data_IF_161420162791
#
_entry.id   IF_161420162791
#
_cell.length_a   1.000
_cell.length_b   1.000
_cell.length_c   1.000
_cell.angle_alpha   90.00
_cell.angle_beta   90.00
_cell.angle_gamma   90.00
#
_symmetry.space_group_name_H-M   'P 1'
#
loop_
_entity.id
_entity.type
_entity.pdbx_description
1 polymer ?
#
# COMPACT_ATOMS: atom_id res chain seq x y z
N UNK A 1 -23.93 15.82 -18.32
CA UNK A 1 -24.41 17.03 -19.56
C UNK A 1 -24.90 16.25 -20.90
N UNK A 2 -25.88 16.51 -21.46
CA UNK A 2 -26.00 15.89 -22.57
C UNK A 2 -25.30 15.80 -23.75
N UNK A 3 -24.87 14.82 -24.30
CA UNK A 3 -24.23 14.80 -25.88
C UNK A 3 -24.05 15.64 -26.78
N UNK A 4 -24.81 16.84 -27.07
CA UNK A 4 -24.98 17.35 -28.05
C UNK A 4 -24.30 18.78 -26.97
N UNK A 5 -24.43 19.18 -26.26
CA UNK A 5 -23.88 20.14 -25.82
C UNK A 5 -22.35 19.62 -26.02
N UNK A 6 -21.84 18.78 -25.31
CA UNK A 6 -20.30 18.32 -24.88
C UNK A 6 -19.65 18.23 -26.79
N UNK A 7 -20.23 17.84 -27.72
CA UNK A 7 -20.14 17.97 -29.25
C UNK A 7 -19.66 19.45 -29.40
N UNK A 8 -20.46 20.46 -29.03
CA UNK A 8 -20.45 21.92 -29.38
C UNK A 8 -19.33 22.45 -28.61
N UNK A 9 -19.37 22.48 -26.79
CA UNK A 9 -18.28 22.74 -26.41
C UNK A 9 -17.02 22.02 -26.59
N UNK A 10 -16.66 21.01 -27.07
CA UNK A 10 -15.66 20.40 -27.77
C UNK A 10 -14.96 21.18 -29.27
N UNK A 11 -16.07 21.22 -30.10
CA UNK A 11 -15.76 22.09 -31.22
C UNK A 11 -15.47 23.32 -31.05
N UNK A 12 -15.83 24.08 -30.14
CA UNK A 12 -15.63 25.66 -29.70
C UNK A 12 -14.06 25.80 -28.89
N UNK A 13 -13.78 24.67 -28.23
CA UNK A 13 -12.56 24.41 -27.63
C UNK A 13 -11.70 24.31 -28.62
N UNK A 14 -11.72 23.44 -29.77
CA UNK A 14 -10.81 23.15 -31.01
C UNK A 14 -10.79 24.43 -31.69
N UNK A 15 -11.66 25.52 -31.76
CA UNK A 15 -11.88 26.79 -32.69
C UNK A 15 -12.16 26.25 -33.96
N UNK A 16 -12.92 25.41 -34.23
CA UNK A 16 -13.84 24.65 -35.07
C UNK A 16 -14.92 25.11 -35.65
N UNK A 17 -15.11 24.99 -37.19
CA UNK A 17 -16.41 25.69 -37.36
C UNK A 17 -17.15 24.22 -37.30
N UNK A 18 -18.85 23.94 -37.78
CA UNK A 18 -19.37 23.13 -37.90
C UNK A 18 -19.18 22.64 -39.21
N UNK A 19 -18.58 23.25 -40.44
CA UNK A 19 -18.20 23.19 -41.58
C UNK A 19 -17.18 21.92 -41.08
N UNK A 20 -15.91 22.75 -41.25
CA UNK A 20 -14.52 21.80 -40.71
C UNK A 20 -14.63 20.33 -39.54
N UNK A 21 -15.62 20.61 -38.66
CA UNK A 21 -15.48 19.02 -38.09
C UNK A 21 -16.94 17.80 -39.32
N UNK A 22 -17.47 18.69 -40.51
CA UNK A 22 -18.25 18.23 -40.60
C UNK A 22 -17.45 17.25 -42.27
N UNK A 23 -16.32 18.28 -42.72
CA UNK A 23 -15.40 17.58 -43.75
C UNK A 23 -14.60 16.57 -42.61
N UNK A 24 -13.95 16.66 -41.75
CA UNK A 24 -13.02 15.57 -40.58
C UNK A 24 -14.10 14.64 -40.37
N UNK A 25 -15.44 14.25 -40.31
CA UNK A 25 -15.56 13.48 -40.27
C UNK A 25 -16.63 12.70 -41.36
N UNK A 26 -16.53 13.26 -42.72
CA UNK A 26 -17.43 12.68 -43.98
C UNK A 26 -18.45 13.13 -43.85
N UNK A 27 -19.43 14.40 -43.20
CA UNK A 27 -20.53 14.26 -42.99
C UNK A 27 -21.14 15.50 -43.66
N UNK A 28 -22.07 15.83 -43.82
CA UNK A 28 -22.32 17.05 -44.10
C UNK A 28 -22.66 18.30 -42.83
N UNK A 29 -22.28 19.33 -42.90
CA UNK A 29 -22.49 20.42 -41.90
C UNK A 29 -23.87 20.71 -41.42
N UNK A 30 -24.63 20.32 -42.09
CA UNK A 30 -26.54 20.20 -41.68
C UNK A 30 -26.29 18.96 -40.53
N UNK A 31 -25.65 18.07 -40.65
CA UNK A 31 -26.09 16.42 -39.68
C UNK A 31 -24.83 17.38 -38.56
N UNK A 32 -23.74 17.84 -38.48
CA UNK A 32 -23.57 18.50 -37.30
C UNK A 32 -24.06 19.35 -36.98
N UNK A 33 -24.49 20.70 -37.04
CA UNK A 33 -25.86 21.05 -36.60
C UNK A 33 -26.81 20.43 -35.76
N UNK A 34 -27.63 19.73 -36.59
CA UNK A 34 -28.57 18.34 -36.06
C UNK A 34 -27.80 17.55 -34.52
N UNK A 35 -26.51 17.71 -34.57
CA UNK A 35 -26.06 16.46 -33.32
C UNK A 35 -26.31 17.75 -32.20
N UNK A 36 -25.81 19.10 -32.70
CA UNK A 36 -25.36 19.82 -31.60
C UNK A 36 -26.49 20.45 -30.87
N UNK A 37 -27.16 20.31 -32.04
CA UNK A 37 -29.34 21.00 -31.49
C UNK A 37 -29.87 20.08 -30.80
N UNK A 38 -29.81 18.47 -30.82
CA UNK A 38 -30.24 17.68 -30.53
C UNK A 38 -31.35 16.76 -31.00
N UNK A 39 -31.35 16.99 -32.31
CA UNK A 39 -32.00 16.42 -33.41
C UNK A 39 -31.56 15.25 -33.85
N UNK A 40 -30.85 15.04 -33.69
CA UNK A 40 -30.03 13.64 -34.65
C UNK A 40 -29.13 13.30 -33.73
N UNK A 41 -28.58 11.95 -32.81
CA UNK A 41 -26.97 11.68 -32.57
C UNK A 41 -26.31 11.08 -33.68
N UNK A 42 -24.76 11.19 -33.47
CA UNK A 42 -23.77 10.39 -34.50
C UNK A 42 -24.10 9.43 -34.40
N UNK A 43 -23.86 8.08 -35.42
CA UNK A 43 -23.71 6.66 -35.41
C UNK A 43 -22.92 6.70 -34.72
N UNK A 44 -23.23 5.05 -34.03
CA UNK A 44 -22.12 4.90 -32.74
C UNK A 44 -20.83 4.71 -33.63
N UNK A 45 -20.57 4.01 -35.05
CA UNK A 45 -19.33 3.99 -35.84
C UNK A 45 -18.63 5.40 -36.06
N UNK A 46 -19.17 6.53 -35.33
CA UNK A 46 -18.42 7.66 -36.17
C UNK A 46 -17.90 8.32 -34.31
N UNK A 47 -17.92 7.69 -33.20
CA UNK A 47 -17.72 7.79 -32.03
C UNK A 47 -16.67 7.84 -31.95
N UNK A 48 -15.66 7.05 -32.35
CA UNK A 48 -14.38 6.43 -32.20
C UNK A 48 -13.35 7.66 -33.30
N UNK A 49 -13.86 8.44 -34.48
CA UNK A 49 -13.54 8.88 -35.16
C UNK A 49 -13.60 10.55 -34.62
N UNK A 50 -15.11 10.91 -33.66
CA UNK A 50 -15.29 11.86 -33.12
C UNK A 50 -13.87 11.95 -31.91
N UNK A 51 -14.32 11.02 -31.16
CA UNK A 51 -13.41 11.30 -29.94
C UNK A 51 -11.55 11.10 -30.19
N UNK A 52 -11.62 11.00 -31.33
CA UNK A 52 -9.65 11.08 -32.28
C UNK A 52 -9.68 12.43 -32.79
N UNK A 53 -10.93 13.15 -33.13
CA UNK A 53 -11.14 14.17 -33.65
C UNK A 53 -10.97 15.18 -32.64
N UNK A 54 -11.50 15.02 -31.63
CA UNK A 54 -11.59 16.09 -30.14
C UNK A 54 -10.58 15.97 -29.24
N UNK A 55 -9.37 14.82 -29.22
CA UNK A 55 -8.28 14.34 -28.50
C UNK A 55 -9.17 13.66 -27.20
N UNK A 56 -10.19 13.26 -26.86
CA UNK A 56 -10.85 12.72 -25.74
C UNK A 56 -11.13 11.49 -25.84
N UNK A 57 -11.63 11.10 -24.49
CA UNK A 57 -12.37 9.31 -24.78
C UNK A 57 -13.86 9.68 -24.78
N UNK A 58 -14.07 8.41 -25.34
CA UNK A 58 -15.57 8.17 -25.84
C UNK A 58 -16.49 8.61 -24.48
N UNK A 59 -15.94 8.04 -23.48
CA UNK A 59 -16.78 8.05 -22.13
C UNK A 59 -17.09 9.74 -21.94
N UNK A 60 -15.70 10.25 -22.29
CA UNK A 60 -15.81 12.01 -22.00
C UNK A 60 -17.17 12.94 -22.96
N UNK A 61 -16.66 12.07 -24.07
CA UNK A 61 -18.28 12.07 -24.92
C UNK A 61 -19.50 12.36 -24.18
N UNK A 62 -19.52 11.29 -23.63
CA UNK A 62 -21.01 11.20 -22.63
C UNK A 62 -21.01 11.75 -21.13
N UNK A 63 -19.90 12.31 -21.01
CA UNK A 63 -19.84 12.78 -19.30
C UNK A 63 -19.67 11.95 -18.41
N UNK A 64 -19.35 10.34 -18.81
CA UNK A 64 -19.10 9.17 -17.86
C UNK A 64 -18.19 9.54 -17.29
N UNK A 65 -17.10 10.24 -17.14
CA UNK A 65 -15.77 10.60 -16.45
C UNK A 65 -16.26 11.49 -15.24
N UNK A 66 -17.80 12.13 -15.39
CA UNK A 66 -18.24 13.05 -14.14
C UNK A 66 -19.10 11.93 -13.43
N UNK A 67 -19.41 11.12 -13.52
CA UNK A 67 -19.90 9.88 -12.50
C UNK A 67 -19.29 9.93 -11.25
N UNK A 68 -17.59 10.13 -11.25
CA UNK A 68 -16.41 9.89 -9.89
C UNK A 68 -15.98 11.06 -10.14
N UNK A 69 -16.48 12.22 -10.07
CA UNK A 69 -16.44 13.23 -10.14
C UNK A 69 -16.00 13.92 -8.43
N UNK A 70 -14.99 15.00 -8.25
CA UNK A 70 -14.53 15.09 -6.91
C UNK A 70 -15.84 14.71 -5.55
N UNK A 71 -16.81 15.19 -5.68
CA UNK A 71 -17.95 15.31 -5.26
C UNK A 71 -18.78 14.18 -4.61
N UNK A 72 -18.80 13.26 -6.04
CA UNK A 72 -19.25 12.02 -5.83
C UNK A 72 -18.24 11.31 -4.99
N UNK A 73 -16.63 11.56 -4.93
CA UNK A 73 -15.96 10.90 -4.51
C UNK A 73 -16.10 11.32 -3.10
N UNK A 74 -16.02 12.55 -2.50
CA UNK A 74 -16.14 13.21 -1.44
C UNK A 74 -17.33 12.45 -0.43
N UNK A 75 -18.46 12.26 -1.26
CA UNK A 75 -19.58 11.81 -0.51
C UNK A 75 -19.43 10.52 -0.48
N UNK A 76 -19.10 9.47 -1.29
CA UNK A 76 -19.01 7.68 -1.35
C UNK A 76 -17.61 7.65 0.04
N UNK A 77 -16.73 8.67 -0.09
CA UNK A 77 -15.61 8.55 1.42
C UNK A 77 -16.27 8.97 2.96
N UNK A 78 -17.14 10.01 2.53
CA UNK A 78 -17.89 10.36 4.11
C UNK A 78 -18.90 9.11 4.35
N UNK A 79 -19.43 8.34 3.20
CA UNK A 79 -20.30 7.59 3.75
C UNK A 79 -19.74 6.19 4.13
N UNK A 80 -18.22 5.93 3.75
CA UNK A 80 -17.23 5.01 4.18
C UNK A 80 -17.12 5.02 5.20
N UNK A 81 -16.61 6.22 5.93
CA UNK A 81 -16.49 7.01 6.87
C UNK A 81 -17.80 6.84 7.87
N UNK A 82 -18.90 6.82 7.95
CA UNK A 82 -19.75 6.86 8.37
C UNK A 82 -20.17 5.33 9.10
N UNK A 83 -20.20 4.70 8.08
CA UNK A 83 -20.05 2.95 8.62
C UNK A 83 -18.89 2.51 9.40
N UNK A 84 -18.09 3.01 8.91
CA UNK A 84 -17.00 2.75 9.89
C UNK A 84 -17.22 2.95 11.53
N UNK A 85 -17.53 4.48 11.89
CA UNK A 85 -17.94 4.87 13.07
C UNK A 85 -18.78 4.16 13.22
N UNK A 86 -19.88 3.42 12.95
CA UNK A 86 -20.71 2.60 13.26
C UNK A 86 -20.42 1.26 13.60
N UNK A 87 -19.12 0.66 13.28
CA UNK A 87 -18.19 -0.33 13.02
C UNK A 87 -19.44 -1.69 12.06
N UNK A 88 -20.01 -0.97 10.84
CA UNK A 88 -21.21 -1.98 9.97
C UNK A 88 -20.14 -2.49 9.03
N UNK A 89 -19.13 -3.46 9.34
CA UNK A 89 -18.10 -3.87 8.33
C UNK A 89 -18.63 -4.38 7.30
N UNK A 90 -20.68 -4.82 7.29
CA UNK A 90 -20.99 -5.44 6.25
C UNK A 90 -21.41 -4.53 5.36
N UNK A 91 -22.14 -3.02 6.17
CA UNK A 91 -22.54 -2.15 5.30
C UNK A 91 -21.22 -1.30 4.27
N UNK A 92 -19.74 -1.54 4.65
CA UNK A 92 -18.77 -0.81 4.17
C UNK A 92 -18.33 -1.96 3.14
N UNK A 93 -18.21 -3.18 3.10
CA UNK A 93 -18.60 -4.22 2.26
C UNK A 93 -19.53 -3.37 0.89
N UNK A 94 -20.74 -3.72 1.09
CA UNK A 94 -22.00 -3.73 0.31
C UNK A 94 -21.53 -1.83 -0.13
N UNK A 95 -21.08 -1.06 0.46
CA UNK A 95 -21.05 -0.14 -0.07
C UNK A 95 -19.89 0.02 -1.14
N UNK A 96 -18.74 -0.60 -1.33
CA UNK A 96 -17.46 -0.55 -2.00
C UNK A 96 -18.02 -1.67 -3.08
N UNK A 97 -18.76 -2.76 -3.30
CA UNK A 97 -19.07 -3.87 -4.16
C UNK A 97 -20.21 -3.08 -5.16
N UNK A 98 -20.88 -2.11 -4.38
CA UNK A 98 -22.21 -1.36 -5.26
C UNK A 98 -21.20 -0.45 -5.56
N UNK A 99 -20.03 0.25 -5.74
CA UNK A 99 -19.46 1.55 -6.01
C UNK A 99 -19.01 0.65 -7.50
N UNK A 100 -18.11 -0.57 -7.20
CA UNK A 100 -17.55 -1.36 -8.35
C UNK A 100 -18.20 -1.58 -9.84
N UNK A 101 -19.57 -2.13 -8.98
CA UNK A 101 -20.88 -2.44 -9.89
C UNK A 101 -21.01 -1.32 -10.85
N UNK A 102 -20.94 -0.09 -10.43
CA UNK A 102 -21.50 0.83 -10.91
C UNK A 102 -20.32 1.25 -12.61
N UNK A 103 -18.92 1.31 -11.97
CA UNK A 103 -18.10 1.42 -12.29
C UNK A 103 -16.40 0.32 -12.32
N UNK A 104 -17.27 -0.67 -12.80
CA UNK A 104 -16.03 -1.76 -13.26
C UNK A 104 -14.74 -1.58 -13.63
N UNK A 105 -14.80 -0.91 -14.45
CA UNK A 105 -12.96 -0.17 -14.93
C UNK A 105 -12.63 0.62 -14.04
N UNK A 106 -12.88 1.42 -13.16
CA UNK A 106 -12.14 2.24 -12.01
C UNK A 106 -11.59 0.45 -10.91
N UNK A 107 -10.30 0.50 -11.37
CA UNK A 107 -9.46 -0.45 -10.71
C UNK A 107 -9.27 0.27 -9.24
N UNK A 108 -8.70 0.75 -9.45
CA UNK A 108 -8.48 1.68 -7.65
C UNK A 108 -9.01 1.41 -6.92
N UNK A 109 -10.56 1.23 -7.20
CA UNK A 109 -11.31 0.84 -5.25
C UNK A 109 -11.24 -0.79 -5.59
N UNK A 110 -10.48 -1.88 -6.31
CA UNK A 110 -10.25 -2.95 -6.15
C UNK A 110 -9.61 -3.07 -4.70
N UNK A 111 -8.47 -2.89 -5.03
CA UNK A 111 -7.86 -3.30 -3.85
C UNK A 111 -7.99 -2.86 -2.31
N UNK A 112 -8.93 -1.26 -2.35
CA UNK A 112 -9.68 -1.45 -1.10
C UNK A 112 -10.26 -2.29 -0.17
N UNK A 113 -11.76 -2.38 -1.16
CA UNK A 113 -12.67 -3.72 -0.75
C UNK A 113 -11.72 -4.60 -0.28
N UNK A 114 -10.67 -5.18 -0.96
CA UNK A 114 -10.28 -6.57 -0.82
C UNK A 114 -9.10 -6.63 0.43
N UNK A 115 -8.66 -5.54 0.56
CA UNK A 115 -7.86 -4.95 1.91
C UNK A 115 -9.09 -4.81 3.06
N UNK A 116 -10.20 -4.11 2.91
CA UNK A 116 -11.36 -4.61 3.89
C UNK A 116 -11.72 -6.33 3.96
N UNK A 117 -12.08 -6.63 3.49
CA UNK A 117 -12.20 -8.33 3.28
C UNK A 117 -11.02 -8.72 4.40
N UNK A 118 -10.04 -8.90 4.01
CA UNK A 118 -8.28 -9.41 4.64
C UNK A 118 -8.70 -8.81 6.07
N UNK A 119 -9.02 -7.14 6.10
CA UNK A 119 -8.70 -6.93 7.26
C UNK A 119 -9.47 -6.80 8.85
N UNK A 120 -10.91 -7.19 8.25
CA UNK A 120 -11.96 -7.68 8.54
C UNK A 120 -12.32 -9.32 8.64
N UNK A 121 -11.41 -9.48 8.51
CA UNK A 121 -11.31 -11.60 8.17
C UNK A 121 -12.69 -11.94 7.88
N UNK A 122 -13.30 -10.87 6.35
CA UNK A 122 -14.61 -11.44 6.49
C UNK A 122 -14.00 -12.61 5.10
N UNK A 123 -14.03 -14.00 6.05
CA UNK A 123 -13.63 -14.91 4.82
C UNK A 123 -14.54 -16.28 4.42
N UNK A 124 -16.14 -16.09 4.37
CA UNK A 124 -17.02 -16.61 4.36
C UNK A 124 -16.87 -16.93 2.22
N UNK A 125 -17.42 -17.83 2.00
CA UNK A 125 -17.26 -18.09 1.10
C UNK A 125 -17.60 -17.27 -0.33
N UNK A 126 -18.76 -16.50 0.37
CA UNK A 126 -19.08 -15.77 -0.69
C UNK A 126 -18.12 -14.53 -0.98
N UNK A 127 -17.69 -13.76 -0.36
CA UNK A 127 -16.62 -12.87 -0.20
C UNK A 127 -15.37 -13.17 -1.07
N UNK A 128 -14.89 -14.29 -0.69
CA UNK A 128 -13.59 -14.82 -1.41
C UNK A 128 -13.98 -15.17 -2.87
N UNK A 129 -15.39 -15.79 -3.46
CA UNK A 129 -15.51 -15.94 -4.55
C UNK A 129 -15.94 -14.34 -5.24
N UNK A 130 -16.35 -13.32 -4.90
CA UNK A 130 -16.60 -12.54 -5.32
C UNK A 130 -15.10 -11.35 -5.70
N UNK A 131 -14.55 -11.66 -4.54
CA UNK A 131 -12.87 -10.88 -4.47
C UNK A 131 -12.45 -11.91 -5.67
N UNK A 132 -12.56 -12.93 -5.88
CA UNK A 132 -11.45 -13.88 -7.08
C UNK A 132 -11.91 -12.99 -8.31
N UNK A 133 -13.65 -13.01 -8.46
CA UNK A 133 -14.09 -12.29 -10.07
C UNK A 133 -13.50 -11.18 -10.15
N UNK A 134 -13.15 -10.00 -9.14
CA UNK A 134 -12.98 -8.77 -9.09
C UNK A 134 -11.38 -9.30 -9.72
N UNK A 135 -10.77 -9.93 -9.35
CA UNK A 135 -9.44 -10.43 -9.82
C UNK A 135 -9.42 -10.73 -11.26
N UNK A 136 -10.14 -11.43 -11.37
CA UNK A 136 -10.28 -12.06 -12.70
C UNK A 136 -10.58 -11.24 -13.97
N UNK A 137 -11.21 -9.87 -13.98
CA UNK A 137 -12.07 -8.86 -14.29
C UNK A 137 -10.65 -7.84 -14.25
N UNK A 138 -9.90 -7.39 -13.22
CA UNK A 138 -8.70 -6.84 -13.55
C UNK A 138 -7.45 -7.57 -13.98
N UNK A 139 -7.11 -8.90 -14.00
CA UNK A 139 -6.17 -9.33 -14.76
C UNK A 139 -6.66 -9.22 -16.13
N UNK A 140 -7.45 -9.45 -16.78
CA UNK A 140 -8.15 -9.54 -18.38
C UNK A 140 -8.33 -7.89 -18.78
N UNK A 141 -8.94 -6.76 -17.95
CA UNK A 141 -9.08 -5.65 -18.82
C UNK A 141 -7.97 -4.47 -18.01
N UNK A 142 -7.68 -4.47 -16.53
CA UNK A 142 -6.54 -3.40 -16.22
C UNK A 142 -5.31 -3.44 -16.84
N UNK A 143 -5.24 -2.32 -17.30
CA UNK A 143 -3.71 -2.09 -17.96
C UNK A 143 -2.75 -1.35 -17.14
N UNK A 144 -2.81 -1.06 -16.11
CA UNK A 144 -1.68 -0.59 -14.84
C UNK A 144 -1.67 -1.66 -14.07
N UNK A 145 -0.42 -2.24 -14.26
CA UNK A 145 0.61 -3.00 -13.91
C UNK A 145 0.93 -2.76 -12.38
N UNK A 146 0.68 -1.67 -11.65
CA UNK A 146 0.71 -1.34 -10.17
C UNK A 146 -0.61 -1.83 -9.33
N UNK A 147 -1.39 -1.49 -9.75
CA UNK A 147 -2.79 -1.76 -9.39
C UNK A 147 -3.07 -3.24 -9.74
N UNK A 148 -2.78 -4.19 -10.37
CA UNK A 148 -2.91 -5.44 -10.69
C UNK A 148 -1.99 -6.31 -10.26
N UNK A 149 -1.14 -5.75 -10.03
CA UNK A 149 0.01 -6.22 -8.80
C UNK A 149 -0.17 -6.39 -7.59
N UNK A 150 -0.92 -4.77 -6.80
CA UNK A 150 -1.47 -5.17 -5.94
C UNK A 150 -2.89 -5.52 -5.81
N UNK A 151 -3.61 -5.84 -6.72
CA UNK A 151 -4.41 -6.68 -6.28
C UNK A 151 -3.97 -8.74 -6.12
N UNK A 152 -3.02 -8.32 -6.99
CA UNK A 152 -2.99 -9.79 -7.29
C UNK A 152 -1.89 -10.20 -5.24
N UNK A 153 -1.47 -9.53 -5.22
CA UNK A 153 -0.87 -9.33 -3.75
C UNK A 153 -1.61 -9.96 -2.79
N UNK A 154 -3.26 -8.57 -2.35
CA UNK A 154 -3.83 -8.84 -1.72
C UNK A 154 -4.59 -10.66 -1.94
N UNK A 155 -4.61 -10.74 -3.01
CA UNK A 155 -5.37 -11.96 -3.23
C UNK A 155 -4.36 -13.42 -2.92
N UNK A 156 -3.05 -13.11 -2.52
CA UNK A 156 -2.20 -14.33 -2.30
C UNK A 156 -2.70 -14.59 -0.67
N UNK A 157 -3.07 -13.09 0.22
CA UNK A 157 -3.25 -13.45 1.73
C UNK A 157 -4.72 -13.22 1.88
N UNK A 158 -5.31 -13.56 0.76
CA UNK A 158 -7.06 -13.71 1.08
C UNK A 158 -7.24 -15.10 0.94
N UNK A 159 -6.49 -15.92 -0.39
CA UNK A 159 -5.70 -17.46 -0.40
C UNK A 159 -5.45 -18.06 0.46
N UNK A 160 -4.53 -17.66 1.12
CA UNK A 160 -3.85 -18.41 2.27
C UNK A 160 -4.64 -18.75 3.00
N UNK A 161 -5.44 -17.23 4.00
CA UNK A 161 -6.82 -17.79 4.43
C UNK A 161 -7.90 -18.53 5.04
N UNK A 162 -7.98 -19.62 3.47
CA UNK A 162 -8.65 -19.73 2.98
C UNK A 162 -8.81 -21.41 3.76
N UNK A 163 -9.88 -22.19 4.01
CA UNK A 163 -9.47 -23.86 4.30
C UNK A 163 -9.53 -24.69 2.80
N UNK A 164 -10.11 -23.87 1.73
CA UNK A 164 -10.30 -24.55 0.97
C UNK A 164 -9.27 -24.93 -0.03
N UNK A 165 -8.61 -26.13 -0.47
CA UNK A 165 -7.69 -26.11 -1.22
C UNK A 165 -7.69 -25.69 -2.79
N UNK A 166 -8.48 -25.48 -3.42
CA UNK A 166 -8.83 -24.74 -4.73
C UNK A 166 -8.53 -23.24 -4.34
N UNK A 167 -9.10 -22.97 -3.32
CA UNK A 167 -8.87 -21.54 -3.50
C UNK A 167 -7.48 -21.11 -2.69
N UNK A 168 -6.51 -22.07 -2.16
CA UNK A 168 -5.32 -22.23 -1.78
C UNK A 168 -4.83 -22.42 -3.64
N UNK A 169 -5.27 -23.23 -4.30
CA UNK A 169 -4.25 -23.57 -5.64
C UNK A 169 -4.92 -22.14 -6.40
N UNK A 170 -5.46 -21.85 -5.92
CA UNK A 170 -5.66 -19.80 -7.22
C UNK A 170 -4.41 -18.84 -6.21
N UNK A 171 -4.37 -18.85 -5.00
CA UNK A 171 -3.29 -18.23 -4.70
C UNK A 171 -1.81 -18.60 -5.18
N UNK A 172 -1.46 -19.52 -5.84
CA UNK A 172 0.01 -19.75 -6.40
C UNK A 172 -0.18 -19.59 -7.67
N UNK A 173 -1.47 -19.67 -8.60
CA UNK A 173 -1.51 -19.22 -9.91
C UNK A 173 -1.42 -17.40 -9.82
N UNK A 174 -1.89 -16.43 -8.56
CA UNK A 174 -1.44 -15.25 -8.46
C UNK A 174 0.00 -14.99 -8.65
N UNK A 175 0.86 -15.95 -7.49
CA UNK A 175 2.03 -15.58 -6.66
C UNK A 175 2.63 -15.54 -7.98
N UNK A 176 2.42 -16.41 -9.62
CA UNK A 176 3.22 -16.37 -10.68
C UNK A 176 2.56 -15.61 -11.50
N UNK A 177 2.13 -14.76 -11.20
CA UNK A 177 1.65 -12.77 -12.60
C UNK A 177 2.62 -12.07 -11.99
N UNK A 178 3.04 -12.47 -10.36
CA UNK A 178 3.48 -11.10 -9.71
C UNK A 178 5.18 -11.27 -10.38
N UNK A 179 5.32 -9.88 -10.37
CA UNK A 179 7.02 -9.82 -11.74
C UNK A 179 8.04 -10.08 -10.13
N UNK A 180 9.22 -10.93 -10.61
CA UNK A 180 10.23 -11.10 -9.93
C UNK A 180 10.95 -10.39 -9.43
N UNK A 181 11.60 -10.34 -8.36
CA UNK A 181 12.86 -9.13 -7.97
C UNK A 181 13.84 -8.94 -8.82
N UNK A 182 14.10 -9.75 -9.95
CA UNK A 182 15.46 -10.01 -10.98
C UNK A 182 14.92 -8.61 -11.80
N UNK A 183 13.52 -8.85 -11.83
CA UNK A 183 12.90 -8.27 -13.27
C UNK A 183 12.26 -6.83 -13.11
N UNK A 184 12.51 -6.14 -11.77
CA UNK A 184 11.68 -4.88 -11.37
C UNK A 184 12.09 -3.85 -11.86
N UNK A 185 11.33 -2.62 -12.28
CA UNK A 185 12.03 -1.62 -12.64
C UNK A 185 12.74 -0.62 -12.10
N UNK A 186 12.79 -1.10 -10.80
CA UNK A 186 13.83 -0.61 -9.98
C UNK A 186 15.14 -0.98 -10.13
N UNK A 187 15.52 -2.59 -10.23
CA UNK A 187 16.67 -2.96 -11.10
C UNK A 187 17.06 -2.08 -12.30
N UNK A 188 16.30 -1.98 -12.88
CA UNK A 188 16.47 -0.84 -14.35
C UNK A 188 15.87 0.24 -14.11
N UNK A 189 16.12 0.96 -13.38
CA UNK A 189 16.11 2.65 -12.88
C UNK A 189 17.01 3.31 -14.03
N UNK A 190 17.98 2.77 -13.58
CA UNK A 190 19.96 3.40 -13.89
C UNK A 190 19.41 3.65 -15.56
N UNK A 191 18.97 3.14 -16.43
CA UNK A 191 18.92 3.16 -17.81
C UNK A 191 17.80 4.33 -18.14
N UNK A 192 17.24 5.20 -17.37
CA UNK A 192 15.99 6.31 -17.64
C UNK A 192 16.25 7.04 -16.81
N UNK A 193 16.61 6.92 -15.50
CA UNK A 193 16.85 8.02 -14.79
C UNK A 193 17.88 9.12 -14.42
N UNK A 194 17.65 10.65 -14.09
CA UNK A 194 18.83 11.13 -14.44
C UNK A 194 19.48 10.40 -13.07
N UNK A 195 20.58 11.38 -12.90
CA UNK A 195 21.82 11.19 -11.79
C UNK A 195 21.01 11.34 -10.24
N UNK A 196 19.89 12.66 -9.85
CA UNK A 196 19.48 13.06 -8.89
C UNK A 196 18.55 11.67 -8.44
N UNK A 197 17.59 11.71 -9.09
CA UNK A 197 16.58 10.70 -9.79
C UNK A 197 17.04 9.57 -9.18
N UNK A 198 18.25 9.14 -10.11
CA UNK A 198 18.51 7.22 -9.31
C UNK A 198 19.33 7.52 -8.24
N UNK A 199 19.66 8.06 -7.53
CA UNK A 199 21.06 8.20 -6.76
C UNK A 199 19.50 8.33 -5.48
N UNK A 200 18.56 8.84 -5.82
CA UNK A 200 17.43 8.64 -4.62
C UNK A 200 16.52 7.37 -4.78
N UNK A 201 16.51 6.64 -5.71
CA UNK A 201 15.67 5.48 -5.91
C UNK A 201 16.73 4.36 -5.56
N UNK A 202 18.40 4.84 -5.46
CA UNK A 202 19.02 3.66 -4.83
C UNK A 202 19.07 3.45 -3.38
N UNK A 203 18.89 4.97 -2.62
CA UNK A 203 18.73 5.19 -1.13
C UNK A 203 17.70 4.30 -1.02
N UNK A 204 16.59 4.76 -1.89
CA UNK A 204 15.26 3.63 -1.56
C UNK A 204 15.42 2.43 -1.12
N UNK A 205 15.69 1.96 -2.39
CA UNK A 205 16.18 0.53 -2.91
C UNK A 205 16.85 -0.39 -1.64
N UNK A 206 18.00 0.31 -1.48
CA UNK A 206 19.28 -0.21 -0.42
C UNK A 206 17.73 -0.76 0.84
N UNK A 207 17.23 0.31 1.52
CA UNK A 207 16.48 -0.26 2.94
C UNK A 207 15.39 -1.37 2.52
N UNK A 208 14.61 -1.29 1.04
CA UNK A 208 13.85 -1.92 1.16
C UNK A 208 14.20 -3.14 1.25
N UNK A 209 15.88 -3.61 0.22
CA UNK A 209 16.54 -4.78 0.08
C UNK A 209 16.81 -5.38 1.47
N UNK A 210 16.59 -4.49 2.12
CA UNK A 210 17.60 -4.72 3.51
C UNK A 210 16.48 -5.46 4.66
N UNK A 211 15.36 -4.26 4.41
CA UNK A 211 14.21 -4.85 5.13
C UNK A 211 13.54 -6.53 5.14
N UNK A 212 13.76 -6.71 3.28
CA UNK A 212 13.37 -8.05 2.72
C UNK A 212 14.28 -9.36 3.52
N UNK A 213 15.55 -8.58 3.20
CA UNK A 213 16.40 -9.98 3.61
C UNK A 213 16.20 -10.43 5.06
N UNK A 214 15.99 -9.22 5.99
CA UNK A 214 16.02 -9.26 7.60
C UNK A 214 14.09 -10.06 7.96
N UNK A 215 13.34 -9.82 6.85
CA UNK A 215 12.18 -10.31 7.72
C UNK A 215 12.46 -11.86 6.68
N UNK A 216 12.99 -12.03 5.45
CA UNK A 216 13.75 -13.50 5.02
C UNK A 216 14.09 -14.44 6.07
N UNK A 217 14.69 -13.97 6.97
CA UNK A 217 15.91 -14.73 8.02
C UNK A 217 15.15 -14.51 9.02
N UNK A 218 14.52 -13.98 9.56
CA UNK A 218 13.42 -14.10 10.48
C UNK A 218 11.99 -15.27 10.40
N UNK A 219 11.79 -15.12 8.83
CA UNK A 219 10.79 -16.74 8.55
C UNK A 219 11.67 -17.97 8.39
N UNK A 220 12.69 -17.70 8.39
CA UNK A 220 13.27 -19.01 9.07
C UNK A 220 13.21 -19.64 9.98
N UNK A 221 13.18 -18.76 10.85
CA UNK A 221 13.06 -19.47 12.45
C UNK A 221 11.84 -20.27 12.76
N UNK A 222 11.38 -21.16 13.12
CA UNK A 222 10.61 -22.46 13.77
C UNK A 222 10.37 -22.43 14.84
N UNK A 223 8.90 -22.69 15.29
CA UNK A 223 8.48 -22.34 17.07
C UNK A 223 9.56 -23.85 17.47
N UNK A 224 9.93 -24.93 16.89
CA UNK A 224 10.70 -26.03 17.54
C UNK A 224 12.02 -25.84 17.62
N UNK A 225 12.69 -24.93 16.65
CA UNK A 225 14.07 -24.76 16.79
C UNK A 225 14.60 -24.37 18.10
N UNK A 226 16.14 -25.20 18.31
CA UNK A 226 16.47 -25.14 19.29
C UNK A 226 17.29 -23.38 19.60
N UNK A 227 17.49 -22.85 20.70
CA UNK A 227 17.91 -21.21 21.15
C UNK A 227 18.99 -21.06 20.62
N UNK A 228 19.89 -21.72 20.58
CA UNK A 228 21.23 -21.40 20.21
C UNK A 228 21.13 -21.10 18.24
N UNK A 229 20.25 -21.64 17.77
CA UNK A 229 20.12 -21.63 16.11
C UNK A 229 18.59 -20.32 16.01
N UNK A 230 18.00 -20.07 17.08
CA UNK A 230 17.20 -19.02 16.67
C UNK A 230 18.15 -17.81 17.11
N UNK A 231 18.71 -17.89 17.93
CA UNK A 231 19.85 -16.48 18.12
C UNK A 231 20.71 -16.31 17.16
N UNK A 232 21.12 -17.15 16.73
CA UNK A 232 21.83 -16.99 15.32
C UNK A 232 21.39 -16.56 14.04
N UNK A 233 20.18 -16.71 14.15
CA UNK A 233 19.22 -15.92 13.01
C UNK A 233 18.39 -14.81 13.52
N UNK A 234 18.60 -14.72 14.16
CA UNK A 234 18.11 -12.98 15.51
C UNK A 234 19.20 -12.27 14.94
N UNK A 235 20.77 -12.81 15.34
CA UNK A 235 21.43 -12.04 15.07
C UNK A 235 22.10 -11.11 13.99
N UNK A 236 21.94 -12.49 12.90
CA UNK A 236 22.16 -12.43 11.76
C UNK A 236 20.79 -11.04 10.81
N UNK A 237 19.64 -11.38 11.51
CA UNK A 237 19.08 -10.19 11.35
C UNK A 237 19.25 -9.11 11.88
N UNK A 238 19.34 -9.14 12.78
CA UNK A 238 19.72 -7.67 13.48
C UNK A 238 21.57 -6.87 12.55
N UNK A 239 21.93 -7.82 12.62
CA UNK A 239 23.10 -7.54 11.89
C UNK A 239 22.48 -6.42 10.31
N UNK A 240 21.91 -6.98 9.64
CA UNK A 240 21.31 -6.38 8.21
C UNK A 240 20.93 -4.85 8.45
N UNK A 241 20.30 -4.90 9.27
CA UNK A 241 20.10 -3.23 9.90
C UNK A 241 21.32 -2.29 10.58
N UNK A 242 22.50 -2.93 11.07
CA UNK A 242 23.23 -2.68 11.84
C UNK A 242 24.22 -2.06 10.42
N UNK A 243 24.51 -2.39 9.36
CA UNK A 243 25.33 -2.25 7.98
C UNK A 243 24.78 -0.67 7.59
N UNK A 244 23.43 -0.89 7.72
CA UNK A 244 22.63 0.40 7.41
C UNK A 244 22.75 1.71 8.40
N UNK A 245 22.21 1.19 9.70
CA UNK A 245 22.44 2.13 10.83
C UNK A 245 23.22 2.56 11.05
N UNK A 246 23.92 4.01 10.67
CA UNK A 246 25.17 4.16 11.43
C UNK A 246 25.03 4.85 12.53
N UNK A 247 24.39 4.34 14.04
CA UNK A 247 24.40 4.89 15.04
C UNK A 247 23.15 6.05 15.08
N UNK A 248 22.77 6.65 14.28
CA UNK A 248 21.80 7.94 14.04
C UNK A 248 20.04 7.11 13.97
N UNK A 249 19.23 8.06 14.64
CA UNK A 249 18.27 7.94 14.52
C UNK A 249 17.82 7.77 13.00
N UNK A 250 17.00 6.41 12.51
CA UNK A 250 16.40 6.09 11.84
C UNK A 250 14.84 5.94 11.34
N UNK A 251 14.30 6.58 12.64
CA UNK A 251 12.85 6.51 12.39
C UNK A 251 12.38 4.63 12.42
N UNK A 252 11.39 4.67 11.44
CA UNK A 252 10.67 3.43 11.72
C UNK A 252 11.69 2.21 11.34
N UNK A 253 12.86 2.01 10.95
CA UNK A 253 13.82 1.12 10.57
C UNK A 253 14.24 0.58 12.25
N UNK A 254 14.40 1.83 12.93
CA UNK A 254 14.71 1.12 14.29
C UNK A 254 13.88 0.25 14.85
N UNK A 255 12.75 0.36 14.78
CA UNK A 255 11.55 -0.94 15.33
C UNK A 255 11.92 -1.75 14.93
N UNK A 256 12.37 -2.23 14.26
CA UNK A 256 13.02 -3.29 13.71
C UNK A 256 14.01 -4.19 14.53
N UNK A 257 15.04 -3.23 13.85
CA UNK A 257 15.98 -3.83 14.57
C UNK A 257 16.03 -3.78 16.47
N UNK A 258 15.13 -2.96 17.25
CA UNK A 258 14.65 -3.08 18.57
C UNK A 258 13.92 -4.39 18.71
N UNK A 259 12.76 -5.26 17.56
CA UNK A 259 12.48 -6.03 18.15
C UNK A 259 13.51 -7.23 18.09
N UNK A 260 14.24 -6.91 16.91
CA UNK A 260 14.91 -8.08 17.00
C UNK A 260 15.87 -8.10 18.04
N UNK A 261 16.51 -7.26 18.61
CA UNK A 261 17.24 -7.09 20.03
C UNK A 261 16.60 -7.50 21.39
N UNK A 262 15.14 -7.36 21.21
CA UNK A 262 14.53 -7.77 22.01
C UNK A 262 14.07 -9.35 22.20
N UNK A 263 14.31 -10.20 20.75
CA UNK A 263 14.42 -11.61 20.82
C UNK A 263 15.60 -12.47 21.41
N UNK A 264 16.62 -11.51 21.08
CA UNK A 264 17.65 -11.87 21.56
C UNK A 264 18.46 -11.75 22.64
N UNK A 265 17.65 -10.60 23.76
CA UNK A 265 17.67 -10.53 25.07
C UNK A 265 16.67 -12.02 25.42
N UNK A 266 15.21 -12.48 24.90
CA UNK A 266 14.69 -12.66 25.74
C UNK A 266 15.47 -14.54 26.12
N UNK A 267 16.32 -14.66 24.73
CA UNK A 267 17.28 -15.72 24.47
C UNK A 267 17.94 -15.93 25.29
N UNK A 268 18.75 -14.75 25.78
CA UNK A 268 19.74 -14.85 26.18
C UNK A 268 19.70 -14.80 27.60
N UNK A 269 18.61 -14.66 28.11
CA UNK A 269 18.04 -15.26 29.46
C UNK A 269 17.54 -16.08 29.64
N UNK A 270 16.76 -17.21 28.64
CA UNK A 270 16.54 -18.31 28.31
C UNK A 270 17.82 -19.22 28.75
N UNK A 271 19.33 -18.80 28.21
CA UNK A 271 20.18 -19.58 27.98
C UNK A 271 21.07 -19.32 28.79
N UNK A 272 20.70 -18.71 29.89
CA UNK A 272 20.99 -18.16 31.55
C UNK A 272 22.13 -17.06 31.50
N UNK A 273 21.95 -16.50 30.14
CA UNK A 273 23.26 -15.48 30.34
C UNK A 273 22.54 -13.71 30.47
N UNK A 274 22.17 -13.61 31.61
CA UNK A 274 21.39 -12.62 32.29
C UNK A 274 22.16 -11.05 31.82
N UNK A 275 24.03 -11.24 31.47
CA UNK A 275 24.44 -10.11 31.52
C UNK A 275 24.45 -9.61 30.10
N UNK A 276 24.99 -10.86 29.17
CA UNK A 276 24.34 -10.37 28.01
C UNK A 276 23.05 -9.74 26.96
N UNK A 277 21.93 -10.36 27.84
CA UNK A 277 20.67 -9.69 27.83
C UNK A 277 20.70 -8.36 28.18
N UNK A 278 20.71 -8.40 29.20
CA UNK A 278 21.16 -6.53 29.88
C UNK A 278 21.53 -5.62 28.85
N UNK A 279 22.92 -6.25 27.81
CA UNK A 279 22.92 -5.20 27.10
C UNK A 279 22.71 -5.08 25.59
N UNK A 280 21.78 -5.84 25.37
CA UNK A 280 21.10 -5.60 24.63
C UNK A 280 19.42 -4.54 24.77
N UNK A 281 19.09 -4.72 25.83
CA UNK A 281 17.94 -4.33 26.75
C UNK A 281 18.53 -2.64 26.71
N UNK A 282 19.48 -2.28 26.74
CA UNK A 282 20.22 -1.43 27.39
C UNK A 282 20.64 -0.60 25.63
N UNK A 283 21.05 -1.34 24.77
CA UNK A 283 21.21 -0.37 23.42
C UNK A 283 19.43 -0.28 23.10
N UNK A 284 18.37 -1.21 23.35
CA UNK A 284 16.80 -0.35 23.15
C UNK A 284 16.60 0.65 23.37
N UNK A 285 17.02 0.53 24.84
CA UNK A 285 16.61 1.93 25.81
C UNK A 285 17.83 3.54 25.12
N UNK A 286 19.08 3.17 24.97
CA UNK A 286 19.28 4.30 24.04
C UNK A 286 18.91 4.69 22.90
N UNK A 287 18.65 4.00 22.20
CA UNK A 287 18.16 4.28 20.97
C UNK A 287 16.30 4.94 20.64
N UNK A 288 15.63 4.35 22.21
CA UNK A 288 14.34 4.83 22.08
C UNK A 288 14.92 6.49 23.16
N UNK A 289 15.61 6.67 23.61
CA UNK A 289 16.16 8.07 24.51
C UNK A 289 16.58 8.84 23.47
N UNK A 290 17.16 8.36 22.25
CA UNK A 290 17.82 9.42 21.04
C UNK A 290 16.44 9.70 20.77
N UNK A 291 15.39 8.62 20.11
CA UNK A 291 13.90 8.99 19.67
C UNK A 291 12.88 10.69 20.41
N UNK A 292 13.65 10.25 21.71
CA UNK A 292 13.01 11.08 22.77
C UNK A 292 13.67 12.65 22.46
N UNK A 293 14.99 12.79 22.28
CA UNK A 293 15.57 13.93 22.61
C UNK A 293 15.69 14.65 21.07
N UNK A 294 15.62 13.96 20.15
CA UNK A 294 15.62 14.67 18.61
C UNK A 294 14.62 15.22 18.17
N UNK A 295 13.95 14.79 18.71
CA UNK A 295 12.52 15.72 18.05
C UNK A 295 11.63 15.65 17.08
N UNK A 296 12.96 15.77 15.91
CA UNK A 296 12.32 15.46 14.48
C UNK A 296 12.41 13.92 13.89
N UNK A 297 11.74 13.70 13.69
CA UNK A 297 11.51 12.54 12.94
C UNK A 297 12.37 12.18 11.23
N UNK A 298 13.56 12.96 11.11
CA UNK A 298 14.32 13.09 9.65
C UNK A 298 15.38 12.07 9.85
N UNK A 299 15.06 10.97 9.50
CA UNK A 299 16.40 10.06 9.46
C UNK A 299 17.82 10.95 8.83
N UNK A 300 18.66 10.42 9.80
CA UNK A 300 19.44 10.91 9.92
C UNK A 300 20.98 10.24 9.67
N UNK A 301 20.60 8.94 9.19
CA UNK A 301 21.69 7.80 8.75
C UNK A 301 21.55 8.61 7.49
N UNK A 302 23.24 8.37 6.96
CA UNK A 302 24.11 8.86 5.71
C UNK A 302 23.59 7.79 4.15
N UNK A 303 22.66 6.96 4.44
CA UNK A 303 22.43 5.64 4.08
C UNK A 303 20.58 5.84 3.35
N UNK A 304 20.19 6.90 4.54
CA UNK A 304 18.89 6.65 4.65
C UNK A 304 18.01 8.10 5.03
N UNK A 305 18.56 9.12 5.00
CA UNK A 305 18.18 10.76 5.35
C UNK A 305 17.49 10.75 3.87
N UNK A 306 17.64 10.51 3.04
CA UNK A 306 16.50 11.03 1.29
C UNK A 306 15.08 9.99 1.66
N UNK A 307 15.18 8.97 2.10
CA UNK A 307 14.00 7.53 2.60
C UNK A 307 12.88 8.04 2.99
N UNK A 308 11.39 8.32 2.16
CA UNK A 308 9.80 8.19 2.57
C UNK A 308 9.59 6.64 3.48
N UNK A 309 8.42 6.64 4.17
CA UNK A 309 8.44 5.23 4.07
C UNK A 309 6.58 5.49 3.85
N UNK A 310 6.00 4.64 3.14
CA UNK A 310 4.60 5.06 3.44
C UNK A 310 3.86 4.43 4.67
N UNK A 311 3.15 5.57 5.20
CA UNK A 311 2.56 5.29 6.81
C UNK A 311 1.13 4.86 6.94
N UNK A 312 1.43 3.75 7.51
CA UNK A 312 -0.36 3.30 8.44
C UNK A 312 -0.01 3.36 9.58
N UNK A 313 1.07 3.43 10.66
CA UNK A 313 1.64 3.38 11.58
C UNK A 313 2.47 4.05 12.11
N UNK A 314 2.87 4.84 13.49
CA UNK A 314 3.50 5.38 13.70
C UNK A 314 4.92 4.64 14.28
N UNK A 315 5.85 5.31 14.07
CA UNK A 315 7.40 4.61 14.93
C UNK A 315 6.86 4.42 16.36
N UNK A 316 6.35 5.24 16.68
CA UNK A 316 6.42 5.91 18.36
C UNK A 316 5.10 4.73 18.69
N UNK A 317 4.00 4.49 18.25
CA UNK A 317 3.18 3.45 18.56
C UNK A 317 3.85 2.39 18.91
N UNK A 318 4.44 1.85 17.33
CA UNK A 318 5.04 0.57 17.67
C UNK A 318 6.15 0.08 18.68
N UNK A 319 7.36 1.94 19.04
CA UNK A 319 7.98 1.63 20.02
C UNK A 319 7.37 1.26 21.32
N UNK A 320 6.10 2.11 21.68
CA UNK A 320 5.48 1.30 22.73
C UNK A 320 4.70 -0.14 22.92
N UNK A 321 4.22 -0.36 21.53
CA UNK A 321 3.93 -1.58 21.31
C UNK A 321 5.12 -2.94 21.89
N UNK A 322 6.00 -2.43 21.32
CA UNK A 322 7.32 -3.28 21.69
C UNK A 322 7.66 -3.11 22.92
N UNK A 323 7.99 -1.91 23.61
CA UNK A 323 8.34 -2.08 25.36
C UNK A 323 6.58 -2.98 26.21
N UNK A 324 5.44 -2.88 25.96
CA UNK A 324 4.55 -3.90 26.26
C UNK A 324 4.44 -5.25 26.20
N UNK A 325 5.06 -5.43 24.80
CA UNK A 325 5.32 -6.76 24.58
C UNK A 325 6.27 -7.43 25.30
N UNK A 326 7.61 -6.61 25.45
CA UNK A 326 8.56 -6.95 26.72
C UNK A 326 8.32 -7.35 27.58
N UNK A 327 7.42 -6.69 28.62
CA UNK A 327 6.43 -6.06 29.93
C UNK A 327 5.81 -7.36 29.68
N UNK A 328 5.22 -8.33 29.25
CA UNK A 328 4.66 -9.14 29.30
C UNK A 328 4.89 -10.38 28.87
N UNK A 329 6.24 -10.30 28.43
CA UNK A 329 7.33 -11.34 28.04
C UNK A 329 7.96 -12.03 29.64
N UNK A 330 7.44 -13.16 29.82
CA UNK A 330 8.13 -13.89 31.20
C UNK A 330 8.92 -14.37 31.29
N UNK A 331 10.17 -14.10 29.96
CA UNK A 331 11.75 -14.87 30.07
C UNK A 331 12.68 -13.23 30.04
N UNK A 332 11.69 -11.91 30.31
CA UNK A 332 12.21 -10.28 30.39
C UNK A 332 11.70 -10.12 31.95
N UNK A 333 11.13 -10.77 32.74
CA UNK A 333 10.52 -10.65 34.13
C UNK A 333 11.52 -10.04 35.52
N UNK A 334 12.37 -10.25 35.25
CA UNK A 334 13.74 -9.23 36.02
C UNK A 334 14.16 -8.34 35.56
N UNK A 335 14.00 -7.64 34.43
CA UNK A 335 13.81 -6.48 33.87
C UNK A 335 12.61 -5.20 33.75
N UNK A 336 11.26 -6.26 34.24
CA UNK A 336 10.03 -5.29 34.15
C UNK A 336 10.19 -3.90 34.62
N UNK A 337 10.74 -3.80 35.71
CA UNK A 337 10.66 -2.60 36.25
C UNK A 337 11.34 -1.21 35.50
N UNK A 338 12.58 -1.75 34.93
CA UNK A 338 13.61 -0.91 33.60
C UNK A 338 12.58 -0.81 32.48
N UNK A 339 11.90 -1.58 32.38
CA UNK A 339 10.78 -1.79 31.19
C UNK A 339 9.99 -0.35 31.30
N UNK A 340 9.33 -1.39 32.59
CA UNK A 340 8.07 0.20 32.62
C UNK A 340 8.36 1.62 32.66
N UNK A 341 9.46 1.43 33.54
CA UNK A 341 9.64 3.35 34.03
C UNK A 341 10.07 3.77 32.55
N UNK A 342 10.75 2.67 31.59
CA UNK A 342 11.05 3.61 29.93
C UNK A 342 9.92 3.32 29.67
N UNK A 343 8.86 2.43 29.12
CA UNK A 343 7.36 2.74 28.88
C UNK A 343 6.46 4.07 29.03
N UNK A 344 7.11 4.15 30.26
CA UNK A 344 6.27 5.40 31.46
C UNK A 344 7.06 6.49 30.90
N UNK A 345 7.91 7.12 30.68
CA UNK A 345 8.52 7.96 30.37
C UNK A 345 8.35 8.24 28.94
N UNK A 346 8.47 7.12 28.03
CA UNK A 346 7.80 7.30 26.14
C UNK A 346 6.91 7.64 26.00
N UNK A 347 5.74 7.37 26.93
CA UNK A 347 4.72 7.56 26.78
C UNK A 347 4.31 9.20 27.11
N UNK A 348 4.80 9.45 28.74
CA UNK A 348 5.04 10.89 28.89
C UNK A 348 5.71 11.63 27.61
N UNK A 349 6.64 11.47 27.34
CA UNK A 349 7.19 12.36 26.23
C UNK A 349 6.24 12.89 25.24
N UNK A 350 5.84 12.27 24.68
CA UNK A 350 5.07 12.13 23.54
C UNK A 350 3.61 12.52 23.50
N UNK A 351 2.91 12.33 25.04
CA UNK A 351 2.04 12.73 24.97
C UNK A 351 2.01 14.76 25.32
N UNK A 352 2.96 14.62 25.57
CA UNK A 352 3.27 16.20 25.76
C UNK A 352 3.74 17.48 24.67
N UNK A 353 3.83 16.84 23.55
CA UNK A 353 4.45 17.09 22.63
C UNK A 353 3.42 17.12 21.09
N UNK A 354 1.96 16.50 21.49
CA UNK A 354 1.22 16.50 20.40
C UNK A 354 0.36 18.03 20.65
#
# INVERSE_FOLDING_TARGET
MELKNKLKELRTACNMTQEAVAEQLGVSSQTVSKWERGLLSPDISLLPKIALLFKCSIDSLFDMELSWGPEHRREFEAQIHALHAQKDWEGVYRAWVREIELNPDYYVNYPDVMLHVLRKRMFGKEYIEKMISLADHAEKYCTNDDIRNEIFRIMLQLCSESKDPTIKEKGKYYYKKLPSLRHSREVYAKFVMDREEYHAQILQNIIYEIDRAECGVRQLITPDMPLEEKLFYYQKAAALYEVVLDSKYAGLYDTQLLSDYANIASIYVQLGNVEVAKKYINCIFEVLEKHMVEGERKNKSKLLYATTMPNSTSAEELCKNLLQNMLNSAELAQFQEKISKMLERYTEYFSHNE
#
